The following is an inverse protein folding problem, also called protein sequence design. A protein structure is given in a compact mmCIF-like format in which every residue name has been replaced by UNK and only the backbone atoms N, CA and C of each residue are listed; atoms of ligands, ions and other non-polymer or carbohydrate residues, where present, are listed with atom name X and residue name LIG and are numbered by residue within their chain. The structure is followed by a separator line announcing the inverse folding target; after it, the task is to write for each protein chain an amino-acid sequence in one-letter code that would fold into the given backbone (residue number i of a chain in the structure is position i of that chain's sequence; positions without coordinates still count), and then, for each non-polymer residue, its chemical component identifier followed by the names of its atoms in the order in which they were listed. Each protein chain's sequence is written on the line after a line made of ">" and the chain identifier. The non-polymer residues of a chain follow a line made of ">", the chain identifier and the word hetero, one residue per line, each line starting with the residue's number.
data_IF_050218132920
#
_entry.id   IF_050218132920
#
_cell.length_a   1.000
_cell.length_b   1.000
_cell.length_c   1.000
_cell.angle_alpha   90.00
_cell.angle_beta   90.00
_cell.angle_gamma   90.00
#
_symmetry.space_group_name_H-M   'P 1'
#
loop_
_entity.id
_entity.type
_entity.pdbx_description
1 polymer ?
#
# COMPACT_ATOMS: atom_id res chain seq x y z
N UNK A 1 -8.89 -21.92 -17.59
CA UNK A 1 -8.54 -20.72 -16.84
C UNK A 1 -9.67 -20.72 -15.61
N UNK A 2 -8.81 -19.77 -14.80
CA UNK A 2 -9.69 -19.85 -13.22
C UNK A 2 -10.92 -18.66 -13.39
N UNK A 3 -10.78 -17.58 -14.09
CA UNK A 3 -11.72 -16.85 -14.73
C UNK A 3 -12.73 -17.52 -14.61
N UNK A 4 -13.20 -18.57 -14.97
CA UNK A 4 -14.96 -18.98 -15.32
C UNK A 4 -15.41 -19.62 -14.43
N UNK A 5 -14.85 -19.89 -13.19
CA UNK A 5 -14.85 -20.68 -12.24
C UNK A 5 -16.22 -20.08 -11.39
N UNK A 6 -16.78 -20.68 -10.88
CA UNK A 6 -18.29 -20.25 -10.36
C UNK A 6 -17.66 -19.32 -9.13
N UNK A 7 -16.44 -19.46 -8.67
CA UNK A 7 -15.92 -18.82 -6.98
C UNK A 7 -15.39 -18.13 -7.42
N UNK A 8 -14.59 -17.39 -8.56
CA UNK A 8 -14.08 -16.52 -9.25
C UNK A 8 -14.88 -15.39 -9.02
N UNK A 9 -14.59 -14.50 -8.26
CA UNK A 9 -15.23 -13.16 -7.93
C UNK A 9 -14.18 -12.24 -7.83
N UNK A 10 -14.20 -11.12 -8.77
CA UNK A 10 -13.21 -10.01 -9.38
C UNK A 10 -13.74 -8.76 -7.83
N UNK A 11 -12.60 -8.14 -7.58
CA UNK A 11 -12.88 -7.11 -6.42
C UNK A 11 -14.12 -6.09 -6.76
N UNK A 12 -13.82 -5.99 -8.47
CA UNK A 12 -14.61 -4.84 -8.65
C UNK A 12 -16.42 -4.80 -8.46
N UNK A 13 -16.61 -6.34 -8.48
CA UNK A 13 -18.17 -6.79 -8.36
C UNK A 13 -18.28 -6.83 -6.70
N UNK A 14 -16.95 -7.38 -5.82
CA UNK A 14 -17.35 -7.62 -4.29
C UNK A 14 -17.36 -5.33 -3.96
N UNK A 15 -17.11 -4.96 -4.14
CA UNK A 15 -16.66 -3.05 -3.88
C UNK A 15 -18.58 -2.33 -4.42
N UNK A 16 -18.80 -3.18 -5.84
CA UNK A 16 -20.05 -2.47 -6.60
C UNK A 16 -21.08 -3.37 -5.59
N UNK A 17 -21.55 -3.81 -5.24
CA UNK A 17 -22.24 -5.31 -4.49
C UNK A 17 -22.07 -4.94 -3.19
N UNK A 18 -21.04 -4.64 -2.27
CA UNK A 18 -21.24 -4.27 -0.85
C UNK A 18 -21.10 -2.53 -1.05
N UNK A 19 -21.15 -1.64 -1.64
CA UNK A 19 -20.88 -0.89 -1.71
C UNK A 19 -19.57 0.29 -1.11
N UNK A 20 -18.24 -0.83 -0.84
CA UNK A 20 -17.44 -0.53 0.11
C UNK A 20 -16.12 -0.28 -0.65
N UNK A 21 -15.77 0.91 0.15
CA UNK A 21 -14.62 1.93 -0.31
C UNK A 21 -13.64 0.52 -0.52
N UNK A 22 -13.09 1.31 -1.80
CA UNK A 22 -11.66 0.00 -2.10
C UNK A 22 -10.93 0.32 -1.32
N UNK A 23 -9.87 -1.18 -0.90
CA UNK A 23 -9.00 -0.99 0.10
C UNK A 23 -7.71 0.37 0.32
N UNK A 24 -7.45 0.33 -1.25
CA UNK A 24 -6.35 1.29 -1.54
C UNK A 24 -6.75 2.86 -1.51
N UNK A 25 -8.33 2.90 -1.47
CA UNK A 25 -8.57 4.67 -1.29
C UNK A 25 -8.56 4.85 0.16
N UNK A 26 -9.14 3.96 0.47
CA UNK A 26 -9.14 3.86 2.41
C UNK A 26 -7.93 3.93 3.02
N UNK A 27 -6.80 3.26 2.19
CA UNK A 27 -5.35 3.51 3.11
C UNK A 27 -4.61 4.72 2.41
N UNK A 28 -5.10 4.97 1.30
CA UNK A 28 -4.57 6.18 0.84
C UNK A 28 -5.66 7.66 1.72
N UNK A 29 -6.61 7.78 1.85
CA UNK A 29 -7.07 8.52 3.09
C UNK A 29 -6.68 8.70 4.40
N UNK A 30 -6.31 7.36 4.65
CA UNK A 30 -5.72 6.89 6.45
C UNK A 30 -4.81 7.50 6.47
N UNK A 31 -3.62 7.72 5.31
CA UNK A 31 -1.98 7.62 4.83
C UNK A 31 -2.05 9.01 5.34
N UNK A 32 -2.92 9.85 4.29
CA UNK A 32 -2.77 11.20 4.04
C UNK A 32 -3.10 12.28 5.70
N UNK A 33 -4.41 11.71 6.11
CA UNK A 33 -4.14 12.39 7.40
C UNK A 33 -3.72 11.94 8.17
N UNK A 34 -2.95 10.70 8.47
CA UNK A 34 -1.95 10.42 9.23
C UNK A 34 -0.68 11.59 9.12
N UNK A 35 -0.42 11.60 7.88
CA UNK A 35 1.23 12.30 6.91
C UNK A 35 0.90 13.83 7.42
N UNK A 36 -0.78 14.81 7.02
CA UNK A 36 -1.00 15.55 7.85
C UNK A 36 -0.81 16.48 9.22
N UNK A 37 -1.26 14.88 10.17
CA UNK A 37 -0.80 14.92 12.05
C UNK A 37 0.70 15.28 11.94
N UNK A 38 1.02 14.47 11.01
CA UNK A 38 2.90 14.00 11.23
C UNK A 38 3.83 15.82 10.58
N UNK A 39 3.14 16.13 9.95
CA UNK A 39 3.61 17.17 9.81
C UNK A 39 3.37 18.64 10.44
N UNK A 40 2.34 18.63 11.64
CA UNK A 40 1.89 19.89 12.47
C UNK A 40 1.79 18.90 13.91
N UNK A 41 3.40 18.30 14.30
CA UNK A 41 3.44 17.46 15.07
C UNK A 41 4.50 18.04 16.16
N UNK A 42 4.71 18.37 17.31
CA UNK A 42 5.36 19.28 18.29
C UNK A 42 6.84 18.36 18.13
N UNK A 43 6.63 17.39 17.83
CA UNK A 43 8.05 16.77 17.90
C UNK A 43 8.74 16.81 16.39
N UNK A 44 10.06 17.28 16.57
CA UNK A 44 11.06 17.60 15.56
C UNK A 44 11.12 16.46 14.22
N UNK A 45 11.62 15.21 15.00
CA UNK A 45 11.96 14.19 14.69
C UNK A 45 10.47 13.47 13.14
N UNK A 46 9.36 13.61 14.18
CA UNK A 46 8.02 13.11 13.38
C UNK A 46 7.84 13.93 12.15
N UNK A 47 8.08 15.37 12.06
CA UNK A 47 8.21 16.60 11.25
C UNK A 47 9.03 16.01 9.91
N UNK A 48 10.32 16.03 10.24
CA UNK A 48 11.48 15.09 9.20
C UNK A 48 10.78 13.66 9.03
N UNK A 49 10.45 12.80 9.17
CA UNK A 49 9.95 11.50 8.97
C UNK A 49 8.71 11.97 7.48
N UNK A 50 8.25 12.92 7.68
CA UNK A 50 6.92 13.14 6.54
C UNK A 50 7.79 13.07 5.29
N UNK A 51 8.64 13.98 5.10
CA UNK A 51 9.46 13.39 3.17
C UNK A 51 9.60 12.35 3.39
N UNK A 52 9.17 11.56 3.40
CA UNK A 52 9.90 9.98 3.23
C UNK A 52 9.48 9.62 1.63
N UNK A 53 10.42 10.03 1.11
CA UNK A 53 10.71 9.27 -0.66
C UNK A 53 11.27 7.89 -0.45
N UNK A 54 10.66 7.03 -0.92
CA UNK A 54 11.34 5.40 -0.92
C UNK A 54 11.96 5.50 -2.21
N UNK A 55 12.08 6.71 -2.77
CA UNK A 55 12.80 6.48 -4.05
C UNK A 55 14.60 7.16 -3.87
N UNK A 56 14.38 7.77 -2.78
CA UNK A 56 15.69 8.05 -2.33
C UNK A 56 16.57 7.37 -1.72
N UNK A 57 15.82 6.28 -1.11
CA UNK A 57 16.72 5.27 -0.20
C UNK A 57 17.68 4.36 -1.54
N UNK A 58 18.39 5.00 -2.94
CA UNK A 58 19.14 4.38 -3.47
C UNK A 58 18.64 3.53 -4.18
N UNK A 59 19.70 2.66 -4.98
CA UNK A 59 18.93 1.14 -5.99
C UNK A 59 18.40 -0.15 -5.17
N UNK A 60 17.43 -0.38 -5.16
CA UNK A 60 16.48 -1.20 -4.50
C UNK A 60 17.81 -2.68 -4.16
N UNK A 61 17.66 -2.81 -3.31
CA UNK A 61 18.55 -4.39 -3.32
C UNK A 61 17.97 -5.57 -3.88
N UNK A 62 18.26 -5.99 -4.59
CA UNK A 62 17.36 -7.34 -4.82
C UNK A 62 17.90 -8.20 -4.20
N UNK A 63 16.61 -8.92 -3.12
CA UNK A 63 16.97 -9.92 -2.08
C UNK A 63 17.24 -11.29 -3.05
N UNK A 64 18.43 -12.10 -2.65
CA UNK A 64 18.77 -13.52 -3.00
C UNK A 64 17.62 -14.47 -3.26
N UNK A 65 17.56 -14.62 -4.91
CA UNK A 65 16.78 -15.85 -4.89
C UNK A 65 17.45 -17.30 -4.29
N UNK A 66 16.64 -17.64 -3.60
CA UNK A 66 17.17 -19.36 -3.44
C UNK A 66 16.72 -19.93 -4.63
N UNK A 67 17.48 -20.64 -5.29
CA UNK A 67 17.95 -21.61 -6.77
C UNK A 67 17.75 -22.73 -5.27
N UNK A 68 16.75 -23.24 -5.68
CA UNK A 68 16.76 -24.62 -5.58
C UNK A 68 17.66 -25.86 -6.33
N UNK A 69 18.83 -25.88 -5.52
CA UNK A 69 19.35 -26.49 -6.33
C UNK A 69 19.06 -27.91 -6.95
N UNK A 70 19.27 -28.51 -8.18
CA UNK A 70 18.73 -29.76 -9.38
C UNK A 70 19.42 -30.65 -8.69
#
# INVERSE_FOLDING_TARGET
>A
MAIDAPWFVRNRQIYRDLEWEPLRDLLKRKAATTFEKAENHPFEELQNAVPYSPEDNGPRKKRPRHQMAQ
#
